data_IF_418230813771
#
_entry.id   IF_418230813771
#
_cell.length_a   1.000
_cell.length_b   1.000
_cell.length_c   1.000
_cell.angle_alpha   90.00
_cell.angle_beta   90.00
_cell.angle_gamma   90.00
#
_symmetry.space_group_name_H-M   'P 1'
#
loop_
_entity.id
_entity.type
_entity.pdbx_description
1 polymer ?
#
# COMPACT_ATOMS: atom_id res chain seq x y z
N UNK A 1 11.09 9.23 8.99
CA UNK A 1 11.06 8.87 7.22
C UNK A 1 12.39 7.87 6.75
N UNK A 2 11.28 6.68 6.51
CA UNK A 2 11.43 5.09 6.08
C UNK A 2 11.63 5.56 4.27
N UNK A 3 12.82 4.66 3.42
CA UNK A 3 12.21 4.56 2.65
C UNK A 3 11.31 3.65 1.85
N UNK A 4 10.32 4.43 1.15
CA UNK A 4 9.25 3.55 0.86
C UNK A 4 8.34 4.20 -0.36
N UNK A 5 6.89 3.59 -0.26
CA UNK A 5 6.10 4.50 -1.39
C UNK A 5 5.35 5.74 -0.23
N UNK A 6 5.15 6.58 0.14
CA UNK A 6 4.36 7.58 0.79
C UNK A 6 3.65 8.35 0.08
N UNK A 7 2.07 7.91 -0.29
CA UNK A 7 1.33 8.49 -0.87
C UNK A 7 0.03 9.47 0.50
N UNK A 8 -1.28 10.38 -0.65
CA UNK A 8 -2.29 10.63 -0.10
C UNK A 8 -3.14 10.64 -1.44
N UNK A 9 -3.95 9.65 -1.82
CA UNK A 9 -4.41 9.92 -3.11
C UNK A 9 -6.26 10.57 -3.02
N UNK A 10 -6.72 11.26 -4.05
CA UNK A 10 -7.53 12.05 -3.59
C UNK A 10 -8.73 10.95 -3.28
N UNK A 11 -9.66 10.60 -2.86
CA UNK A 11 -10.66 9.43 -2.67
C UNK A 11 -11.86 9.84 -2.45
N UNK A 12 -12.74 9.76 -3.13
CA UNK A 12 -14.36 9.95 -2.80
C UNK A 12 -14.27 9.40 -1.27
N UNK A 13 -15.17 10.22 -0.55
CA UNK A 13 -15.82 9.59 0.80
C UNK A 13 -16.81 8.56 0.47
N UNK A 14 -16.56 7.82 1.65
CA UNK A 14 -17.57 6.58 1.29
C UNK A 14 -17.47 5.66 0.64
N UNK A 15 -16.48 5.50 -0.20
CA UNK A 15 -16.17 4.41 -1.53
C UNK A 15 -15.35 3.82 -0.94
N UNK A 16 -15.89 2.54 -1.61
CA UNK A 16 -14.56 1.46 -1.11
C UNK A 16 -13.79 1.31 -3.09
N UNK A 17 -12.36 0.87 -2.17
CA UNK A 17 -11.46 0.28 -3.63
C UNK A 17 -10.37 -0.54 -3.13
N UNK A 18 -9.88 -0.85 -4.44
CA UNK A 18 -9.03 -1.87 -4.58
C UNK A 18 -7.34 -0.96 -4.57
N UNK A 19 -6.59 -1.67 -3.87
CA UNK A 19 -5.33 -1.01 -3.63
C UNK A 19 -4.38 -2.53 -4.49
N UNK A 20 -4.25 -2.57 -5.23
CA UNK A 20 -3.14 -3.49 -5.84
C UNK A 20 -1.33 -3.30 -5.46
N UNK A 21 -0.64 -4.46 -5.27
CA UNK A 21 0.73 -3.66 -5.31
C UNK A 21 1.50 -4.48 -5.61
N UNK A 22 2.67 -4.69 -6.41
CA UNK A 22 3.84 -5.45 -6.03
C UNK A 22 5.22 -4.94 -6.01
N UNK A 23 5.92 -5.97 -5.60
CA UNK A 23 7.54 -5.22 -4.97
C UNK A 23 8.32 -6.26 -6.09
N UNK A 24 9.28 -5.97 -6.62
CA UNK A 24 10.24 -6.72 -7.60
C UNK A 24 11.87 -6.72 -7.00
N UNK A 25 12.28 -7.80 -6.15
CA UNK A 25 13.55 -7.50 -5.78
C UNK A 25 13.95 -8.22 -4.91
N UNK A 26 14.44 -8.02 -3.05
CA UNK A 26 14.41 -8.82 -2.20
C UNK A 26 14.22 -8.18 -1.16
N UNK A 27 14.03 -9.51 -0.35
CA UNK A 27 13.51 -8.92 1.25
C UNK A 27 11.61 -8.44 1.08
N UNK A 28 11.20 -7.76 1.86
CA UNK A 28 9.57 -7.19 1.81
C UNK A 28 9.57 -6.07 2.36
N UNK A 29 8.38 -5.60 1.61
CA UNK A 29 7.74 -3.77 2.22
C UNK A 29 6.66 -4.10 3.12
N UNK A 30 6.05 -3.23 3.46
CA UNK A 30 4.82 -3.32 4.99
C UNK A 30 3.78 -2.14 4.36
N UNK A 31 2.52 -2.30 3.97
CA UNK A 31 1.42 -1.39 3.83
C UNK A 31 1.06 -0.68 5.01
N UNK A 32 1.02 -0.10 5.34
CA UNK A 32 -0.11 0.78 6.08
C UNK A 32 -0.84 1.98 5.62
N UNK A 33 -1.85 1.51 6.67
CA UNK A 33 -2.78 2.92 6.31
C UNK A 33 -2.68 3.85 7.41
N UNK A 34 -3.27 5.34 7.30
CA UNK A 34 -3.77 6.46 8.07
C UNK A 34 -4.72 6.85 7.25
N UNK A 35 -6.03 6.90 8.10
CA UNK A 35 -6.61 6.24 9.53
C UNK A 35 -6.22 4.37 9.35
N UNK A 36 -6.23 4.10 10.50
CA UNK A 36 -5.79 2.43 10.55
C UNK A 36 -6.83 1.49 10.26
N UNK A 37 -7.99 2.20 10.23
CA UNK A 37 -9.52 1.98 10.02
C UNK A 37 -10.00 1.71 8.29
N UNK A 38 -8.99 2.17 7.51
CA UNK A 38 -9.28 2.73 5.94
C UNK A 38 -8.81 1.57 5.88
N UNK A 39 -7.81 0.66 5.73
CA UNK A 39 -7.40 -0.62 5.40
C UNK A 39 -7.02 -2.14 6.41
N UNK A 40 -6.10 -2.89 5.72
CA UNK A 40 -5.73 -3.80 6.46
C UNK A 40 -4.34 -3.94 6.44
N UNK A 41 -2.90 -3.79 7.63
CA UNK A 41 -1.91 -3.68 7.24
C UNK A 41 -1.38 -4.92 6.74
N UNK A 42 -0.62 -5.22 5.77
CA UNK A 42 0.11 -6.67 5.12
C UNK A 42 1.67 -6.44 5.11
N UNK A 43 2.16 -7.55 4.55
CA UNK A 43 3.21 -7.65 3.87
C UNK A 43 3.36 -7.31 2.44
N UNK A 44 4.25 -7.01 1.70
CA UNK A 44 4.41 -6.97 0.02
C UNK A 44 5.66 -7.49 -0.03
N UNK A 45 5.66 -8.66 -0.01
CA UNK A 45 7.14 -9.51 -0.86
C UNK A 45 7.78 -9.14 -1.77
N UNK A 46 9.15 -9.13 -2.01
CA UNK A 46 9.49 -8.44 -3.36
C UNK A 46 10.07 -9.61 -4.48
N UNK A 47 8.81 -10.35 -4.60
CA UNK A 47 9.22 -11.45 -5.25
C UNK A 47 8.19 -11.87 -6.40
N UNK A 48 7.60 -10.58 -6.58
CA UNK A 48 6.68 -10.35 -7.62
C UNK A 48 5.42 -10.86 -7.91
N UNK A 49 5.13 -11.14 -6.55
CA UNK A 49 3.54 -11.75 -6.66
C UNK A 49 2.93 -10.53 -6.37
N UNK A 50 1.69 -10.55 -6.65
CA UNK A 50 0.44 -9.10 -6.53
C UNK A 50 -0.41 -9.07 -5.08
N UNK A 51 -0.15 -8.48 -3.83
CA UNK A 51 -0.90 -8.09 -2.71
C UNK A 51 -1.95 -7.40 -3.59
N UNK A 52 -3.27 -7.74 -2.74
CA UNK A 52 -4.32 -6.82 -3.10
C UNK A 52 -5.32 -6.50 -1.65
N UNK A 53 -5.49 -5.46 -1.45
CA UNK A 53 -5.72 -4.82 -0.20
C UNK A 53 -7.20 -4.06 -0.86
N UNK A 54 -8.08 -4.29 0.21
CA UNK A 54 -9.51 -3.24 0.10
C UNK A 54 -9.18 -2.34 1.15
N UNK A 55 -9.57 -1.36 1.04
CA UNK A 55 -9.39 -0.11 1.64
C UNK A 55 -10.78 0.87 1.38
N UNK A 56 -11.36 1.60 2.92
CA UNK A 56 -13.19 2.27 2.41
C UNK A 56 -12.18 4.01 2.53
N UNK A 57 -12.11 4.53 2.13
CA UNK A 57 -11.85 5.83 1.96
C UNK A 57 -13.18 6.70 2.51
N UNK A 58 -13.21 6.82 4.30
CA UNK A 58 -14.23 7.99 5.07
C UNK A 58 -13.74 9.40 5.19
N UNK A 59 -12.44 9.70 5.06
CA UNK A 59 -11.67 11.00 4.46
C UNK A 59 -10.58 10.82 3.30
N UNK A 60 -9.86 11.64 4.27
CA UNK A 60 -7.93 11.17 3.84
C UNK A 60 -7.60 10.16 3.99
N UNK A 61 -6.94 9.34 3.07
CA UNK A 61 -6.12 8.28 3.32
C UNK A 61 -4.85 8.38 3.15
N UNK A 62 -3.63 8.52 3.96
CA UNK A 62 -2.69 8.11 3.51
C UNK A 62 -2.53 6.35 3.56
N UNK A 63 -1.56 6.25 2.68
CA UNK A 63 -1.05 4.79 2.21
C UNK A 63 0.44 5.14 2.29
N UNK A 64 1.37 4.17 3.39
CA UNK A 64 2.23 4.30 3.55
C UNK A 64 3.02 2.74 2.83
N UNK A 65 4.10 2.58 1.86
CA UNK A 65 4.41 1.29 2.10
C UNK A 65 6.08 1.29 2.12
N UNK A 66 6.14 0.74 3.52
CA UNK A 66 7.73 0.87 4.05
C UNK A 66 8.41 -0.15 3.29
N UNK A 67 9.57 -0.04 2.73
CA UNK A 67 10.85 -1.15 2.64
C UNK A 67 11.69 -1.49 4.27
N UNK A 68 11.63 -3.23 4.79
CA UNK A 68 12.09 -3.69 5.84
C UNK A 68 13.61 -3.68 5.60
N UNK A 69 14.21 -3.62 7.04
CA UNK A 69 15.47 -3.78 6.34
C UNK A 69 16.14 -4.46 5.70
N UNK A 70 17.31 -4.13 5.23
CA UNK A 70 18.15 -5.21 4.44
C UNK A 70 17.48 -5.16 2.75
N UNK A 71 16.22 -4.82 2.67
CA UNK A 71 15.12 -4.76 1.24
C UNK A 71 15.62 -3.74 0.33
N UNK A 72 15.55 -4.33 -0.99
CA UNK A 72 15.75 -3.97 -2.16
C UNK A 72 14.72 -3.84 -3.51
N UNK A 73 14.68 -3.41 -4.13
CA UNK A 73 13.95 -3.18 -4.89
C UNK A 73 13.13 -1.84 -5.80
N UNK A 74 11.93 -2.66 -6.72
CA UNK A 74 10.86 -0.81 -6.92
C UNK A 74 9.37 -1.94 -6.46
N UNK A 75 8.86 -0.64 -6.03
CA UNK A 75 7.08 -1.16 -5.88
C UNK A 75 6.66 -0.27 -6.92
N UNK A 76 5.15 -1.09 -7.45
CA UNK A 76 4.55 -0.42 -8.49
C UNK A 76 3.10 -0.77 -7.63
N UNK A 77 2.49 0.22 -7.95
CA UNK A 77 0.84 0.33 -7.53
C UNK A 77 0.13 0.78 -7.95
N UNK A 78 -1.32 0.22 -7.81
CA UNK A 78 -2.59 0.95 -8.15
C UNK A 78 -3.45 0.85 -7.72
N UNK A 79 -4.90 1.73 -7.76
CA UNK A 79 -5.58 1.72 -7.07
C UNK A 79 -6.99 1.89 -8.24
N UNK A 80 -7.99 1.07 -7.77
CA UNK A 80 -9.26 0.91 -8.37
C UNK A 80 -10.37 0.97 -7.87
N UNK A 81 -11.41 2.00 -8.59
CA UNK A 81 -13.03 2.07 -7.34
C UNK A 81 -13.48 0.36 -7.60
N UNK A 82 -14.13 0.47 -6.74
CA UNK A 82 -14.84 -1.15 -7.34
C UNK A 82 -16.11 -1.08 -7.13
#
# INVERSE_FOLDING_TARGET
MTDGIHSEPTLSKGKTYRLSLACAGKGDARLTFVPTNAGSQAAVPCDKSVVQQRLTAEGPVRIDVDGTSGSTGVIAWQIDAV
#
